data_IF_336387269035
#
_entry.id   IF_336387269035
#
_cell.length_a   1.000
_cell.length_b   1.000
_cell.length_c   1.000
_cell.angle_alpha   90.00
_cell.angle_beta   90.00
_cell.angle_gamma   90.00
#
_symmetry.space_group_name_H-M   'P 1'
#
loop_
_entity.id
_entity.type
_entity.pdbx_description
1 polymer ?
#
# COMPACT_ATOMS: atom_id res chain seq x y z
N UNK A 1 0.39 14.07 19.41
CA UNK A 1 0.28 15.20 19.71
C UNK A 1 0.57 15.66 21.38
N UNK A 2 1.54 16.65 22.02
CA UNK A 2 1.41 16.83 23.31
C UNK A 2 1.26 17.88 23.55
N UNK A 3 0.70 18.52 25.03
CA UNK A 3 0.33 20.21 24.93
C UNK A 3 0.80 19.93 26.46
N UNK A 4 1.10 20.81 27.16
CA UNK A 4 1.42 20.81 28.56
C UNK A 4 1.35 22.24 28.77
N UNK A 5 0.38 22.22 30.15
CA UNK A 5 -0.51 22.94 30.83
C UNK A 5 -0.15 23.42 32.19
N UNK A 6 0.30 24.43 32.76
CA UNK A 6 0.33 24.97 34.41
C UNK A 6 -1.32 25.36 34.71
N UNK A 7 -1.71 24.53 35.95
CA UNK A 7 -3.10 25.33 35.96
C UNK A 7 -2.76 25.22 37.54
N UNK A 8 -3.15 26.33 38.14
CA UNK A 8 -3.59 26.92 39.89
C UNK A 8 -4.45 26.27 40.46
N UNK A 9 -4.20 25.95 41.56
CA UNK A 9 -5.56 25.14 42.15
C UNK A 9 -5.54 25.66 43.51
N UNK A 10 -6.82 26.85 43.90
CA UNK A 10 -6.81 27.78 45.04
C UNK A 10 -8.09 27.54 45.58
N UNK A 11 -8.06 27.12 47.21
CA UNK A 11 -9.23 26.74 48.57
C UNK A 11 -9.52 28.12 48.39
N UNK A 12 -10.80 27.86 49.03
CA UNK A 12 -11.53 29.07 49.46
C UNK A 12 -11.40 29.66 50.59
N UNK A 13 -10.27 29.60 51.77
CA UNK A 13 -9.51 29.73 52.24
C UNK A 13 -9.77 31.59 52.61
N UNK A 14 -9.20 31.86 54.09
CA UNK A 14 -9.02 33.50 54.29
C UNK A 14 -8.18 33.46 55.16
N UNK A 15 -6.94 33.59 54.72
CA UNK A 15 -5.93 34.14 53.67
C UNK A 15 -6.40 32.56 52.39
N UNK A 16 -6.66 32.59 51.55
CA UNK A 16 -6.82 31.71 50.68
C UNK A 16 -5.17 30.73 49.84
N UNK A 17 -4.87 29.67 50.03
CA UNK A 17 -3.47 29.19 49.45
C UNK A 17 -3.66 28.56 48.52
N UNK A 18 -2.55 28.32 47.09
CA UNK A 18 -3.05 27.93 46.51
C UNK A 18 -1.72 27.03 45.57
N UNK A 19 -1.86 26.66 44.54
CA UNK A 19 -0.38 25.66 44.65
C UNK A 19 -0.50 25.65 43.03
N UNK A 20 0.87 25.54 41.88
CA UNK A 20 0.75 25.32 40.73
C UNK A 20 1.17 23.77 40.32
N UNK A 21 0.05 23.35 39.51
CA UNK A 21 0.95 21.50 38.63
C UNK A 21 0.44 21.78 37.57
N UNK A 22 1.22 20.52 36.85
CA UNK A 22 1.24 20.45 34.92
C UNK A 22 0.30 19.89 35.10
N UNK A 23 -0.72 19.89 33.74
CA UNK A 23 -1.10 18.68 33.52
C UNK A 23 -1.07 18.32 31.69
N UNK A 24 -0.60 17.24 31.14
CA UNK A 24 0.29 16.75 30.03
C UNK A 24 -0.95 15.87 29.12
N UNK A 25 -1.10 16.96 27.92
CA UNK A 25 -2.91 16.52 27.18
C UNK A 25 -2.16 16.07 25.94
N UNK A 26 -2.02 14.22 26.16
CA UNK A 26 -1.88 13.62 25.11
C UNK A 26 -2.60 13.29 23.99
N UNK A 27 -2.87 14.24 22.77
CA UNK A 27 -3.58 13.70 21.59
C UNK A 27 -3.25 12.56 20.97
N UNK A 28 -3.92 11.83 21.01
CA UNK A 28 -4.01 10.66 20.00
C UNK A 28 -4.49 10.75 18.59
N UNK A 29 -4.03 9.80 18.02
CA UNK A 29 -4.56 10.39 16.27
C UNK A 29 -5.89 9.09 16.17
N UNK A 30 -6.30 9.64 14.72
CA UNK A 30 -7.53 8.60 14.76
C UNK A 30 -7.19 7.83 13.12
N UNK A 31 -8.03 7.51 12.60
CA UNK A 31 -7.61 7.06 11.44
C UNK A 31 -8.58 7.63 10.60
N UNK A 32 -8.58 8.90 10.20
CA UNK A 32 -9.52 9.56 9.59
C UNK A 32 -8.65 10.72 8.22
N UNK A 33 -8.12 10.34 7.67
CA UNK A 33 -7.32 10.11 6.65
C UNK A 33 -7.67 9.22 5.52
N UNK A 34 -7.61 8.87 4.02
CA UNK A 34 -7.55 8.15 3.65
C UNK A 34 -6.14 8.13 2.28
N UNK A 35 -5.42 7.11 1.95
CA UNK A 35 -4.52 7.17 1.16
C UNK A 35 -4.79 7.70 0.07
N UNK A 36 -4.09 8.88 0.03
CA UNK A 36 -3.61 9.70 -1.46
C UNK A 36 -2.91 9.04 -2.24
N UNK A 37 -2.95 8.57 -3.93
CA UNK A 37 -1.96 8.45 -4.93
C UNK A 37 -1.41 9.76 -4.92
N UNK A 38 -0.12 9.52 -5.11
CA UNK A 38 0.95 10.74 -5.61
C UNK A 38 1.90 10.24 -7.10
N UNK A 39 1.47 8.55 -7.54
CA UNK A 39 2.19 8.18 -8.60
C UNK A 39 1.23 6.86 -8.97
N UNK A 40 1.19 6.72 -10.06
CA UNK A 40 0.39 7.95 -11.45
C UNK A 40 -0.41 8.82 -10.69
N UNK A 41 0.03 10.02 -11.44
CA UNK A 41 -0.42 10.73 -11.02
C UNK A 41 -2.35 10.80 -11.35
N UNK A 42 -3.21 10.87 -10.21
CA UNK A 42 -4.62 10.62 -10.93
C UNK A 42 -5.16 11.69 -11.50
N UNK A 43 -5.29 11.59 -12.96
CA UNK A 43 -5.91 12.00 -13.48
C UNK A 43 -7.11 11.78 -13.93
N UNK A 44 -8.39 12.69 -13.08
CA UNK A 44 -9.66 12.07 -13.43
C UNK A 44 -10.56 12.02 -14.77
N UNK A 45 -10.12 11.60 -15.55
CA UNK A 45 -10.26 11.27 -16.84
C UNK A 45 -9.54 10.17 -17.37
N UNK A 46 -8.92 9.54 -17.16
CA UNK A 46 -7.71 8.70 -17.58
C UNK A 46 -7.44 7.55 -17.16
N UNK A 47 -7.38 6.24 -17.56
CA UNK A 47 -6.30 5.16 -17.07
C UNK A 47 -4.94 5.45 -17.11
N UNK A 48 -3.61 5.42 -16.21
CA UNK A 48 -2.66 5.27 -16.43
C UNK A 48 -2.60 3.66 -17.31
N UNK A 49 -1.24 4.21 -18.26
CA UNK A 49 -1.25 2.79 -18.89
C UNK A 49 0.64 2.54 -19.04
N UNK A 50 0.87 1.42 -19.29
CA UNK A 50 2.00 1.19 -18.59
C UNK A 50 2.41 -0.14 -20.28
N UNK A 51 3.20 0.07 -20.90
CA UNK A 51 3.52 -1.26 -21.89
C UNK A 51 4.91 -2.34 -21.63
N UNK A 52 4.57 -3.33 -21.42
CA UNK A 52 5.20 -4.61 -21.00
C UNK A 52 5.71 -5.18 -22.43
N UNK A 53 7.31 -5.55 -22.67
CA UNK A 53 7.41 -5.78 -23.93
C UNK A 53 7.06 -7.54 -23.94
N UNK A 54 6.80 -8.50 -25.05
CA UNK A 54 6.31 -9.78 -24.95
C UNK A 54 8.16 -9.96 -24.41
N UNK A 55 8.18 -11.42 -23.80
CA UNK A 55 9.25 -11.59 -23.26
C UNK A 55 10.20 -11.20 -22.53
N UNK A 56 9.30 -10.03 -21.54
CA UNK A 56 10.22 -9.68 -20.34
C UNK A 56 10.28 -10.60 -19.34
N UNK A 57 11.04 -10.59 -18.49
CA UNK A 57 11.64 -11.32 -17.31
C UNK A 57 10.34 -11.10 -16.21
N UNK A 58 10.18 -12.65 -15.80
CA UNK A 58 9.55 -12.32 -14.19
C UNK A 58 10.35 -11.58 -13.20
N UNK A 59 9.42 -11.05 -12.38
CA UNK A 59 10.38 -10.05 -11.48
C UNK A 59 10.70 -8.89 -12.06
N UNK A 60 10.25 -8.60 -13.60
CA UNK A 60 10.77 -6.82 -13.88
C UNK A 60 9.45 -5.95 -13.14
N UNK A 61 10.23 -5.16 -12.93
CA UNK A 61 9.40 -3.82 -12.53
C UNK A 61 8.35 -3.00 -13.23
N UNK A 62 7.40 -3.19 -13.62
CA UNK A 62 6.39 -2.56 -14.70
C UNK A 62 6.42 -1.06 -14.52
N UNK A 63 6.08 -0.72 -12.59
CA UNK A 63 5.58 0.51 -12.69
C UNK A 63 5.31 0.15 -11.22
N UNK A 64 4.99 1.52 -10.27
CA UNK A 64 5.11 1.79 -8.81
C UNK A 64 3.60 2.49 -8.77
N UNK A 65 2.83 2.05 -7.42
CA UNK A 65 2.18 3.04 -6.99
C UNK A 65 2.50 3.93 -5.72
N UNK A 66 2.89 4.58 -5.31
CA UNK A 66 3.33 5.89 -4.76
C UNK A 66 2.23 6.39 -3.87
N UNK A 67 1.77 5.72 -2.66
CA UNK A 67 0.22 7.16 -2.06
C UNK A 67 1.20 6.78 -0.46
N UNK A 68 0.48 8.35 0.10
CA UNK A 68 0.38 8.60 1.52
C UNK A 68 -0.97 8.66 2.17
N UNK A 69 -0.39 8.66 3.10
CA UNK A 69 -1.60 8.97 4.16
C UNK A 69 -1.42 10.09 5.24
N UNK A 70 -1.97 10.83 5.76
CA UNK A 70 -1.44 12.19 6.26
C UNK A 70 -1.64 11.80 8.38
N UNK A 71 -2.20 10.22 8.42
CA UNK A 71 -2.00 9.93 10.12
C UNK A 71 -0.86 9.32 9.92
N UNK A 72 -1.00 9.46 11.68
CA UNK A 72 0.38 8.78 12.33
C UNK A 72 0.67 7.53 12.55
N UNK A 73 2.02 7.16 12.41
CA UNK A 73 2.10 5.45 12.78
C UNK A 73 1.17 4.45 12.05
N UNK A 74 0.63 3.57 12.92
CA UNK A 74 0.14 2.71 12.32
C UNK A 74 -1.51 2.84 11.37
N UNK A 75 -1.92 4.28 11.19
CA UNK A 75 -3.09 4.40 10.71
C UNK A 75 -2.26 5.01 9.53
N UNK A 76 -1.20 5.74 9.18
CA UNK A 76 -0.53 5.55 8.03
C UNK A 76 0.05 4.20 7.37
N UNK A 77 0.02 3.41 7.80
CA UNK A 77 0.54 2.12 7.14
C UNK A 77 -0.60 1.40 6.10
N UNK A 78 0.35 1.97 4.74
CA UNK A 78 -0.79 1.65 3.49
C UNK A 78 -0.49 0.05 3.15
N UNK A 79 -1.07 -0.60 2.33
CA UNK A 79 -0.98 -2.11 2.01
C UNK A 79 -1.54 -1.86 0.28
N UNK A 80 -1.28 -3.08 -0.58
CA UNK A 80 -1.71 -2.54 -1.80
C UNK A 80 -1.95 -3.85 -2.49
N UNK A 81 -3.30 -4.13 -3.22
CA UNK A 81 -3.54 -5.10 -3.80
C UNK A 81 -3.92 -4.69 -4.87
N UNK A 82 -4.07 -5.73 -5.93
CA UNK A 82 -4.67 -5.92 -7.15
C UNK A 82 -6.19 -6.19 -7.61
N UNK A 83 -6.84 -5.26 -7.70
CA UNK A 83 -8.55 -6.10 -7.69
C UNK A 83 -9.24 -6.73 -8.44
N UNK A 84 -8.99 -6.37 -9.47
CA UNK A 84 -9.22 -6.96 -11.05
C UNK A 84 -8.15 -6.82 -12.02
N UNK A 85 -7.86 -7.74 -12.42
CA UNK A 85 -7.15 -7.94 -13.26
C UNK A 85 -7.64 -9.81 -14.36
N UNK A 86 -7.27 -9.26 -15.78
CA UNK A 86 -7.80 -9.72 -17.07
C UNK A 86 -7.28 -11.01 -16.45
N UNK A 87 -5.55 -11.22 -16.47
CA UNK A 87 -4.84 -12.31 -15.75
C UNK A 87 -4.40 -12.37 -14.65
N UNK A 88 -4.31 -12.76 -12.92
CA UNK A 88 -4.69 -12.80 -11.81
C UNK A 88 -2.92 -13.17 -12.24
N UNK A 89 -2.61 -13.54 -13.26
CA UNK A 89 -0.75 -14.64 -12.96
C UNK A 89 -0.18 -13.64 -13.76
N UNK A 90 -0.27 -12.79 -14.38
CA UNK A 90 0.05 -12.32 -14.92
C UNK A 90 1.49 -10.51 -14.70
N UNK A 91 0.42 -10.28 -13.29
CA UNK A 91 1.31 -9.13 -12.62
C UNK A 91 1.08 -9.40 -10.54
N UNK A 92 1.72 -8.75 -10.31
CA UNK A 92 1.73 -8.89 -8.63
C UNK A 92 2.07 -7.62 -8.33
N UNK A 93 1.71 -6.88 -7.32
CA UNK A 93 2.02 -5.81 -6.73
C UNK A 93 2.72 -6.06 -5.09
N UNK A 94 3.86 -5.45 -4.82
CA UNK A 94 4.21 -5.36 -3.71
C UNK A 94 3.64 -4.70 -2.34
N UNK A 95 3.25 -5.39 -1.71
CA UNK A 95 1.78 -5.32 -0.83
C UNK A 95 2.18 -3.91 0.25
N UNK A 96 3.80 -3.97 0.57
CA UNK A 96 3.51 -2.65 1.16
C UNK A 96 4.72 -1.43 -0.04
N UNK A 97 5.50 -2.21 -0.93
CA UNK A 97 6.35 -1.03 -1.93
C UNK A 97 5.18 -0.63 -2.94
N UNK A 98 4.30 -1.16 -2.92
CA UNK A 98 3.70 -0.52 -4.42
C UNK A 98 3.96 -0.72 -5.58
N UNK A 99 5.29 -1.76 -5.64
CA UNK A 99 6.07 -2.25 -6.81
C UNK A 99 5.13 -3.25 -7.79
N UNK A 100 4.34 -2.82 -8.94
CA UNK A 100 4.03 -4.06 -9.50
C UNK A 100 4.71 -4.08 -10.51
N UNK A 101 5.16 -6.00 -10.39
CA UNK A 101 6.14 -6.64 -11.06
C UNK A 101 5.46 -7.60 -12.28
N UNK A 102 6.06 -8.20 -13.35
CA UNK A 102 5.81 -9.30 -13.93
C UNK A 102 5.73 -10.18 -13.15
N UNK A 103 4.61 -11.29 -13.38
CA UNK A 103 4.98 -12.36 -12.76
C UNK A 103 4.52 -13.87 -13.68
N UNK A 104 5.02 -14.88 -12.89
CA UNK A 104 4.73 -16.40 -13.99
C UNK A 104 2.82 -16.23 -14.08
N UNK A 105 3.04 -16.93 -14.92
CA UNK A 105 1.16 -17.47 -15.66
C UNK A 105 1.93 -18.84 -14.28
N UNK A 106 0.79 -18.81 -13.49
CA UNK A 106 0.61 -20.26 -12.77
C UNK A 106 0.15 -21.18 -13.43
N UNK A 107 1.46 -22.17 -14.12
CA UNK A 107 1.82 -23.51 -14.80
C UNK A 107 2.21 -23.18 -16.42
N UNK A 108 3.56 -23.32 -16.38
CA UNK A 108 4.09 -23.78 -17.74
C UNK A 108 3.59 -24.95 -18.25
N UNK A 109 3.27 -25.82 -17.35
CA UNK A 109 2.89 -27.62 -17.29
C UNK A 109 2.24 -27.76 -18.58
N UNK A 110 1.31 -27.22 -19.06
CA UNK A 110 0.06 -27.97 -19.77
C UNK A 110 0.48 -27.62 -21.23
N UNK A 111 1.32 -26.81 -21.49
CA UNK A 111 2.04 -26.73 -23.08
C UNK A 111 2.95 -27.83 -23.42
N UNK A 112 4.07 -27.69 -22.10
CA UNK A 112 4.88 -28.78 -22.07
C UNK A 112 4.28 -30.56 -22.06
N UNK A 113 3.06 -30.90 -21.88
CA UNK A 113 2.51 -32.31 -21.94
C UNK A 113 2.00 -33.07 -23.22
N UNK A 114 1.39 -31.46 -23.66
CA UNK A 114 0.46 -31.78 -25.03
C UNK A 114 1.63 -31.87 -26.75
N UNK A 115 2.62 -31.04 -26.04
CA UNK A 115 3.53 -31.21 -27.31
C UNK A 115 4.39 -32.72 -27.57
N UNK A 116 4.10 -33.76 -26.08
CA UNK A 116 4.68 -34.72 -26.24
C UNK A 116 3.75 -35.84 -26.61
N UNK A 117 2.32 -35.23 -26.53
CA UNK A 117 1.24 -36.42 -26.87
C UNK A 117 1.31 -36.74 -28.93
N UNK A 118 2.11 -36.19 -29.39
CA UNK A 118 1.63 -35.60 -31.14
C UNK A 118 3.14 -35.66 -31.56
N UNK A 119 3.88 -36.85 -31.61
CA UNK A 119 4.98 -36.94 -32.52
C UNK A 119 4.22 -38.04 -33.24
N UNK A 120 4.40 -37.41 -34.91
CA UNK A 120 3.84 -38.61 -35.51
C UNK A 120 5.16 -39.65 -36.51
N UNK A 121 4.82 -40.66 -36.22
CA UNK A 121 5.09 -41.99 -36.65
C UNK A 121 5.44 -41.68 -37.63
N UNK A 122 6.89 -41.56 -38.59
CA UNK A 122 6.96 -41.80 -40.07
C UNK A 122 7.07 -42.69 -40.30
N UNK A 123 6.59 -43.20 -42.00
CA UNK A 123 6.03 -44.57 -42.85
C UNK A 123 7.60 -44.74 -43.90
N UNK A 124 7.79 -46.36 -43.57
CA UNK A 124 8.32 -46.71 -44.47
C UNK A 124 8.04 -46.86 -45.80
#
# INVERSE_FOLDING_TARGET
MEFSMMVQVQDSGSPPLATNLSVNVFVTDLNDNAPTVLYPLPNSTSSYTDVVAPGTPVGHVVTKVVAVDADAGYNAWISYTLLQATDPTLFSVGLHSGEIITALPQSPSLWLRESRRHSPTSPT
#
